data_IF_025407549114
#
_entry.id   IF_025407549114
#
_cell.length_a   1.000
_cell.length_b   1.000
_cell.length_c   1.000
_cell.angle_alpha   90.00
_cell.angle_beta   90.00
_cell.angle_gamma   90.00
#
_symmetry.space_group_name_H-M   'P 1'
#
loop_
_entity.id
_entity.type
_entity.pdbx_description
1 polymer ?
#
# COMPACT_ATOMS: atom_id res chain seq x y z
N UNK A 1 -18.94 12.42 -2.86
CA UNK A 1 -18.79 12.32 -1.86
C UNK A 1 -19.24 12.72 -0.97
N UNK A 2 -19.78 11.49 0.16
CA UNK A 2 -20.69 12.08 1.39
C UNK A 2 -19.45 11.90 2.32
N UNK A 3 -19.83 12.72 3.32
CA UNK A 3 -19.45 12.47 5.18
C UNK A 3 -20.34 12.14 6.08
N UNK A 4 -20.18 10.85 6.17
CA UNK A 4 -20.51 10.58 7.48
C UNK A 4 -19.82 11.01 9.13
N UNK A 5 -20.88 11.65 9.33
CA UNK A 5 -20.35 11.95 10.78
C UNK A 5 -20.78 11.42 12.26
N UNK A 6 -20.05 10.91 12.80
CA UNK A 6 -20.23 10.39 14.25
C UNK A 6 -19.81 10.74 15.28
N UNK A 7 -20.45 11.44 16.26
CA UNK A 7 -19.98 11.93 17.36
C UNK A 7 -20.45 11.07 18.57
N UNK A 8 -18.51 10.73 19.45
CA UNK A 8 -18.70 9.79 20.07
C UNK A 8 -18.72 10.56 21.77
N UNK A 9 -19.39 10.19 22.63
CA UNK A 9 -19.46 10.43 23.67
C UNK A 9 -21.05 11.33 24.47
N UNK A 10 -20.80 11.58 25.50
CA UNK A 10 -21.92 12.10 26.32
C UNK A 10 -22.38 13.24 26.05
N UNK A 11 -23.33 13.86 25.47
CA UNK A 11 -24.25 15.17 24.78
C UNK A 11 -24.48 15.76 25.77
N UNK A 12 -24.62 15.28 27.29
CA UNK A 12 -25.33 16.36 27.67
C UNK A 12 -24.15 16.76 29.01
N UNK A 13 -23.17 16.67 28.36
CA UNK A 13 -21.72 17.24 29.13
C UNK A 13 -21.51 18.59 29.03
N UNK A 14 -21.89 19.01 30.18
CA UNK A 14 -21.50 20.68 30.21
C UNK A 14 -20.51 21.17 30.55
N UNK A 15 -19.90 22.58 29.28
CA UNK A 15 -18.87 22.92 29.77
C UNK A 15 -18.16 23.16 28.35
N UNK A 16 -16.80 23.65 28.55
CA UNK A 16 -15.80 23.83 27.26
C UNK A 16 -15.63 22.78 26.16
N UNK A 17 -15.92 21.54 26.77
CA UNK A 17 -15.86 20.12 25.68
C UNK A 17 -17.42 19.98 25.16
N UNK A 18 -18.42 20.54 25.49
CA UNK A 18 -19.92 19.97 24.56
C UNK A 18 -19.82 19.95 23.12
N UNK A 19 -19.78 19.06 22.87
CA UNK A 19 -19.86 18.67 21.38
C UNK A 19 -20.84 19.54 20.38
N UNK A 20 -20.28 19.82 19.45
CA UNK A 20 -21.47 20.63 18.91
C UNK A 20 -21.63 19.86 17.44
N UNK A 21 -23.20 19.26 17.95
CA UNK A 21 -23.43 18.48 17.06
C UNK A 21 -24.46 18.89 15.80
N UNK A 22 -24.44 20.49 16.16
CA UNK A 22 -25.58 20.92 15.28
C UNK A 22 -24.37 21.24 13.85
N UNK A 23 -23.29 21.67 14.01
CA UNK A 23 -22.04 21.66 13.05
C UNK A 23 -22.12 20.44 12.66
N UNK A 24 -21.99 19.36 13.13
CA UNK A 24 -21.69 18.05 12.70
C UNK A 24 -22.58 17.58 11.49
N UNK A 25 -24.14 17.81 12.08
CA UNK A 25 -24.99 17.97 10.84
C UNK A 25 -25.15 18.64 9.66
N UNK A 26 -24.31 19.72 10.19
CA UNK A 26 -24.69 20.39 8.98
C UNK A 26 -23.58 19.81 7.68
N UNK A 27 -22.74 19.61 8.12
CA UNK A 27 -21.63 18.91 7.50
C UNK A 27 -21.93 17.92 6.50
N UNK A 28 -22.17 16.88 7.37
CA UNK A 28 -23.02 15.75 6.87
C UNK A 28 -24.17 15.92 5.46
N UNK A 29 -24.85 16.49 6.18
CA UNK A 29 -26.09 16.80 5.06
C UNK A 29 -25.40 17.94 3.28
N UNK A 30 -24.42 18.81 3.74
CA UNK A 30 -23.73 19.18 2.84
C UNK A 30 -23.20 18.52 1.73
N UNK A 31 -22.71 17.06 2.37
CA UNK A 31 -22.37 16.35 1.58
C UNK A 31 -23.23 15.02 1.19
N UNK A 32 -24.73 14.98 1.69
CA UNK A 32 -25.65 14.07 1.61
C UNK A 32 -25.08 12.44 2.10
N UNK A 33 -24.47 12.72 3.35
CA UNK A 33 -23.97 11.84 4.28
C UNK A 33 -25.31 11.80 5.35
N UNK A 34 -24.51 11.13 6.45
CA UNK A 34 -25.56 11.37 8.27
C UNK A 34 -24.70 11.30 9.06
N UNK A 35 -25.46 11.99 9.85
CA UNK A 35 -25.07 12.02 11.15
C UNK A 35 -25.18 10.94 12.40
N UNK A 36 -24.25 10.19 13.31
CA UNK A 36 -24.76 9.27 14.17
C UNK A 36 -24.18 9.67 15.19
N UNK A 37 -24.73 9.38 16.64
CA UNK A 37 -24.35 9.56 18.24
C UNK A 37 -23.86 8.19 18.91
N UNK A 38 -22.56 7.56 18.80
CA UNK A 38 -22.54 6.99 19.82
C UNK A 38 -22.28 7.28 21.19
N UNK A 39 -22.74 6.82 22.15
CA UNK A 39 -22.58 7.24 23.37
C UNK A 39 -21.61 5.96 23.98
N UNK A 40 -21.38 4.91 23.51
CA UNK A 40 -20.64 3.44 23.86
C UNK A 40 -19.89 2.34 22.70
N UNK A 41 -19.26 1.65 22.65
CA UNK A 41 -18.89 0.82 21.67
C UNK A 41 -19.82 0.37 20.55
N UNK A 42 -21.08 -0.50 21.22
CA UNK A 42 -22.28 -0.92 20.39
C UNK A 42 -22.58 -0.47 19.52
N UNK A 43 -22.96 1.30 19.70
CA UNK A 43 -23.61 2.33 19.66
C UNK A 43 -22.66 2.68 17.90
N UNK A 44 -20.94 2.83 18.48
CA UNK A 44 -20.19 2.88 17.60
C UNK A 44 -20.17 1.84 16.21
N UNK A 45 -20.03 0.29 16.86
CA UNK A 45 -20.43 -0.87 15.92
C UNK A 45 -21.59 -0.66 15.09
N UNK A 46 -23.17 -0.47 15.47
CA UNK A 46 -23.92 -0.20 15.29
C UNK A 46 -24.07 1.19 14.21
N UNK A 47 -23.19 1.90 14.01
CA UNK A 47 -23.43 3.30 13.21
C UNK A 47 -22.31 3.22 12.33
N UNK A 48 -21.35 2.01 12.44
CA UNK A 48 -20.29 1.35 11.19
C UNK A 48 -20.86 0.63 9.91
N UNK A 49 -21.79 -0.22 10.75
CA UNK A 49 -22.96 -1.54 10.26
C UNK A 49 -23.66 -0.47 9.06
N UNK A 50 -24.41 0.40 9.71
CA UNK A 50 -25.49 1.09 8.97
C UNK A 50 -24.16 1.95 8.00
N UNK A 51 -23.74 2.56 7.79
CA UNK A 51 -22.96 3.00 7.02
C UNK A 51 -22.82 1.94 5.73
N UNK A 52 -22.20 0.73 6.77
CA UNK A 52 -22.09 -0.25 5.84
C UNK A 52 -22.87 -0.87 4.64
N UNK A 53 -24.18 -0.72 5.13
CA UNK A 53 -25.21 -1.23 4.41
C UNK A 53 -25.82 -0.05 3.37
N UNK A 54 -25.49 1.18 4.50
CA UNK A 54 -25.96 2.60 2.96
C UNK A 54 -25.01 2.37 2.00
N UNK A 55 -23.89 2.06 1.86
CA UNK A 55 -23.11 2.73 1.08
C UNK A 55 -22.47 0.56 0.62
N UNK A 56 -23.36 0.38 0.00
CA UNK A 56 -23.07 -1.32 -0.38
C UNK A 56 -21.63 -1.07 -1.34
N UNK A 57 -20.73 -0.85 -0.95
CA UNK A 57 -19.29 -1.26 -1.87
C UNK A 57 -18.84 -2.71 -2.43
N UNK A 58 -19.58 -3.13 -3.73
CA UNK A 58 -18.70 -3.85 -4.50
C UNK A 58 -17.50 -3.43 -4.14
N UNK A 59 -16.50 -4.21 -3.26
CA UNK A 59 -14.96 -3.94 -2.82
C UNK A 59 -14.44 -5.18 -4.07
N UNK A 60 -14.73 -4.35 -5.43
CA UNK A 60 -12.80 -5.25 -6.41
C UNK A 60 -12.06 -4.12 -5.94
N UNK A 61 -11.73 -5.19 -4.45
CA UNK A 61 -10.17 -4.65 -4.22
C UNK A 61 -8.94 -5.04 -5.14
N UNK A 62 -8.90 -4.57 -6.17
CA UNK A 62 -7.75 -4.47 -7.02
C UNK A 62 -6.77 -3.29 -6.06
N UNK A 63 -6.33 -4.33 -5.01
CA UNK A 63 -4.97 -4.37 -4.32
C UNK A 63 -3.70 -5.06 -5.26
N UNK A 64 -3.47 -4.25 -6.61
CA UNK A 64 -2.59 -4.28 -7.70
C UNK A 64 -1.52 -3.28 -7.26
N UNK A 65 -0.68 -3.93 -6.18
CA UNK A 65 0.59 -3.25 -6.04
C UNK A 65 1.81 -4.25 -6.14
N UNK A 66 1.63 -5.51 -7.01
CA UNK A 66 2.59 -6.07 -7.75
C UNK A 66 3.91 -5.18 -7.60
N UNK A 67 4.75 -4.94 -6.86
CA UNK A 67 6.10 -4.25 -6.98
C UNK A 67 7.11 -5.67 -7.67
N UNK A 68 7.45 -5.93 -8.47
CA UNK A 68 8.08 -6.71 -9.12
C UNK A 68 9.48 -5.70 -9.17
N UNK A 69 10.50 -6.47 -7.93
CA UNK A 69 11.85 -5.66 -8.16
C UNK A 69 12.87 -6.29 -9.31
N UNK A 70 12.87 -5.08 -10.21
CA UNK A 70 13.59 -5.36 -10.82
C UNK A 70 15.24 -5.30 -11.01
N UNK A 71 15.70 -5.66 -9.43
CA UNK A 71 17.40 -6.00 -9.06
C UNK A 71 17.60 -7.21 -9.72
N UNK A 72 16.59 -8.46 -10.27
CA UNK A 72 17.26 -9.06 -10.38
C UNK A 72 17.92 -9.77 -12.17
N UNK A 73 17.57 -8.20 -12.76
CA UNK A 73 18.25 -7.89 -14.01
C UNK A 73 19.58 -7.56 -14.05
N UNK A 74 19.44 -7.09 -12.87
CA UNK A 74 21.11 -6.12 -12.63
C UNK A 74 22.02 -7.57 -12.13
N UNK A 75 21.56 -8.38 -11.91
CA UNK A 75 22.31 -9.53 -11.56
C UNK A 75 22.72 -10.38 -12.43
N UNK A 76 21.66 -10.96 -13.32
CA UNK A 76 21.50 -11.78 -14.39
C UNK A 76 22.58 -10.97 -15.31
N UNK A 77 23.00 -9.63 -15.71
CA UNK A 77 23.24 -9.41 -16.50
C UNK A 77 25.01 -9.24 -16.23
N UNK A 78 25.67 -9.14 -14.92
CA UNK A 78 26.78 -9.07 -14.37
C UNK A 78 27.46 -10.39 -14.46
N UNK A 79 26.50 -11.68 -13.93
CA UNK A 79 26.52 -12.82 -13.98
C UNK A 79 27.50 -13.36 -16.03
N UNK A 80 26.61 -13.02 -16.34
CA UNK A 80 26.51 -13.41 -17.40
C UNK A 80 27.56 -13.05 -18.48
N UNK A 81 27.91 -11.78 -18.31
CA UNK A 81 29.28 -11.01 -18.76
C UNK A 81 30.53 -11.35 -18.13
N UNK A 82 30.33 -11.65 -16.50
CA UNK A 82 31.26 -12.88 -16.03
C UNK A 82 31.43 -13.76 -16.46
N UNK A 83 30.99 -14.62 -16.64
CA UNK A 83 31.14 -16.13 -17.17
C UNK A 83 30.97 -15.91 -18.88
N UNK A 84 30.93 -15.49 -19.67
CA UNK A 84 31.92 -14.74 -21.18
C UNK A 84 33.11 -14.77 -21.01
N UNK A 85 33.47 -13.44 -19.85
CA UNK A 85 34.75 -13.11 -20.03
C UNK A 85 35.62 -14.01 -19.51
N UNK A 86 35.27 -15.03 -18.44
CA UNK A 86 35.91 -16.28 -18.22
C UNK A 86 36.42 -17.42 -19.31
N UNK A 87 35.36 -17.16 -20.41
CA UNK A 87 35.25 -18.04 -21.55
C UNK A 87 36.03 -18.03 -22.40
N UNK A 88 36.06 -16.53 -22.81
CA UNK A 88 36.81 -16.01 -23.45
C UNK A 88 38.41 -15.66 -22.95
N UNK A 89 38.67 -15.68 -21.78
CA UNK A 89 40.05 -15.64 -21.23
C UNK A 89 40.89 -17.44 -21.50
N UNK A 90 40.04 -18.40 -20.51
CA UNK A 90 40.45 -19.73 -20.62
C UNK A 90 40.09 -20.05 -22.59
N UNK A 91 39.40 -19.65 -23.08
CA UNK A 91 39.82 -19.95 -24.28
C UNK A 91 41.17 -19.39 -25.23
N UNK A 92 41.68 -18.21 -24.86
CA UNK A 92 42.55 -17.38 -24.79
C UNK A 92 43.81 -17.58 -24.12
N UNK A 93 44.00 -18.28 -22.65
CA UNK A 93 45.07 -19.19 -21.92
C UNK A 93 45.25 -20.38 -23.01
N UNK A 94 44.33 -21.28 -23.09
CA UNK A 94 44.73 -22.47 -23.95
C UNK A 94 45.78 -22.33 -24.95
N UNK A 95 45.28 -20.85 -25.91
CA UNK A 95 45.79 -20.84 -26.95
C UNK A 95 47.68 -20.28 -26.62
N UNK A 96 47.47 -19.73 -25.36
CA UNK A 96 49.19 -19.41 -25.48
C UNK A 96 49.79 -19.75 -25.04
N UNK A 97 49.40 -20.94 -23.83
CA UNK A 97 50.02 -22.23 -22.57
C UNK A 97 50.83 -23.26 -24.04
N UNK A 98 49.67 -23.46 -25.62
CA UNK A 98 50.22 -24.41 -26.56
C UNK A 98 51.31 -23.69 -27.25
N UNK A 99 51.74 -22.65 -27.11
CA UNK A 99 52.67 -21.89 -28.14
C UNK A 99 54.10 -21.56 -27.61
N UNK A 100 54.58 -22.12 -26.72
CA UNK A 100 55.96 -21.02 -25.30
C UNK A 100 56.64 -22.88 -25.26
N UNK A 101 56.82 -23.82 -25.95
CA UNK A 101 57.67 -24.70 -25.85
C UNK A 101 58.51 -24.85 -27.43
N UNK A 102 59.97 -24.28 -27.50
CA UNK A 102 60.58 -24.42 -28.98
C UNK A 102 61.37 -23.25 -29.26
N UNK A 103 61.38 -22.72 -28.47
CA UNK A 103 62.72 -21.80 -28.77
C UNK A 103 63.95 -22.08 -27.88
N UNK A 104 65.11 -22.57 -28.67
CA UNK A 104 66.64 -23.17 -27.91
C UNK A 104 67.02 -22.57 -26.91
#
# INVERSE_FOLDING_TARGET
MKIYTIAMGDPSTEGRYKMDIPTLEKVSELTGGQTFQALNRQDLEQAYQTIDELEEQEFEVLSHRPKHSLHHYAFGVGFVLNLVTVLLLLSGNLRFIGGRKWAK
#
